data_IF_946806792421
#
_entry.id   IF_946806792421
#
_cell.length_a   1.000
_cell.length_b   1.000
_cell.length_c   1.000
_cell.angle_alpha   90.00
_cell.angle_beta   90.00
_cell.angle_gamma   90.00
#
_symmetry.space_group_name_H-M   'P 1'
#
loop_
_entity.id
_entity.type
_entity.pdbx_description
1 polymer ?
#
# COMPACT_ATOMS: atom_id res chain seq x y z
N UNK A 1 -12.73 20.26 3.15
CA UNK A 1 -11.21 20.00 2.61
C UNK A 1 -10.37 20.89 2.45
N UNK A 2 -9.51 21.62 2.84
CA UNK A 2 -9.07 23.00 2.46
C UNK A 2 -8.34 22.13 1.10
N UNK A 3 -8.44 22.43 -0.14
CA UNK A 3 -7.58 22.33 -1.43
C UNK A 3 -6.41 22.62 -1.35
N UNK A 4 -5.16 21.70 -1.32
CA UNK A 4 -4.02 22.28 -1.35
C UNK A 4 -3.04 22.86 -2.41
N UNK A 5 -3.40 24.39 -2.60
CA UNK A 5 -2.51 25.17 -3.59
C UNK A 5 -1.33 24.48 -3.46
N UNK A 6 -0.58 23.71 -4.31
CA UNK A 6 0.47 23.59 -4.42
C UNK A 6 1.82 24.88 -4.93
N UNK A 7 2.90 25.22 -4.23
CA UNK A 7 3.87 26.25 -5.37
C UNK A 7 3.94 25.81 -6.51
N UNK A 8 4.43 27.16 -6.88
CA UNK A 8 5.04 26.95 -8.62
C UNK A 8 6.39 27.22 -8.25
N UNK A 9 6.95 26.28 -8.63
CA UNK A 9 8.77 26.30 -8.72
C UNK A 9 9.41 26.69 -9.76
N UNK A 10 10.50 27.68 -9.80
CA UNK A 10 11.09 27.66 -11.36
C UNK A 10 12.69 26.62 -11.75
N UNK A 11 12.47 25.98 -12.82
CA UNK A 11 13.47 25.41 -13.42
C UNK A 11 15.19 25.47 -12.40
N UNK A 12 15.43 26.94 -12.51
CA UNK A 12 16.60 27.24 -11.69
C UNK A 12 16.71 26.85 -10.11
N UNK A 13 15.43 27.01 -9.16
CA UNK A 13 14.75 26.17 -7.76
C UNK A 13 14.65 24.61 -7.98
N UNK A 14 14.34 23.85 -8.62
CA UNK A 14 14.39 22.60 -8.94
C UNK A 14 15.90 22.19 -9.22
N UNK A 15 16.69 22.57 -10.40
CA UNK A 15 18.45 21.97 -10.05
C UNK A 15 18.80 22.40 -8.92
N UNK A 16 19.00 23.19 -8.42
CA UNK A 16 19.35 23.54 -6.69
C UNK A 16 19.04 22.83 -6.26
N UNK A 17 17.90 21.83 -6.17
CA UNK A 17 17.91 20.52 -5.39
C UNK A 17 18.16 19.39 -5.42
N UNK A 18 19.79 19.02 -5.97
CA UNK A 18 20.27 18.01 -7.03
C UNK A 18 21.47 17.52 -5.65
N UNK A 19 21.23 16.87 -4.54
CA UNK A 19 22.01 16.37 -3.23
C UNK A 19 21.12 15.50 -2.70
N UNK A 20 22.01 14.27 -2.19
CA UNK A 20 21.03 13.56 -1.28
C UNK A 20 20.32 13.54 -0.07
N UNK A 21 20.55 15.26 0.89
CA UNK A 21 20.14 16.37 1.13
C UNK A 21 18.54 16.78 0.90
N UNK A 22 18.42 16.71 -0.63
CA UNK A 22 17.35 17.70 -1.39
C UNK A 22 17.64 16.71 -2.72
N UNK A 23 16.74 16.27 -2.80
CA UNK A 23 16.56 15.60 -4.32
C UNK A 23 15.12 16.07 -5.05
N UNK A 24 15.13 16.96 -5.95
CA UNK A 24 14.05 16.94 -6.70
C UNK A 24 14.17 16.81 -7.62
N UNK A 25 13.14 16.10 -8.25
CA UNK A 25 12.80 15.56 -9.98
C UNK A 25 11.79 16.14 -10.91
N UNK A 26 11.77 16.04 -11.89
CA UNK A 26 10.46 16.78 -12.85
C UNK A 26 10.02 15.36 -13.55
N UNK A 27 8.51 15.48 -14.07
CA UNK A 27 7.67 14.73 -14.73
C UNK A 27 7.26 15.89 -15.43
N UNK A 28 6.88 16.33 -16.40
CA UNK A 28 6.56 17.40 -17.71
C UNK A 28 6.26 18.70 -16.78
N UNK A 29 5.23 18.57 -16.08
CA UNK A 29 4.91 19.91 -15.49
C UNK A 29 5.12 20.12 -13.94
N UNK A 30 5.25 18.72 -13.77
CA UNK A 30 4.81 18.50 -11.47
C UNK A 30 6.62 18.04 -11.22
N UNK A 31 6.69 18.88 -9.96
CA UNK A 31 7.91 18.79 -9.23
C UNK A 31 7.90 17.70 -8.17
N UNK A 32 8.65 16.75 -7.49
CA UNK A 32 8.59 16.27 -7.28
C UNK A 32 10.01 15.78 -5.94
N UNK A 33 9.57 15.75 -4.67
CA UNK A 33 10.60 15.87 -3.90
C UNK A 33 10.84 14.39 -3.55
N UNK A 34 11.79 13.76 -3.70
CA UNK A 34 12.02 11.91 -3.72
C UNK A 34 13.24 12.30 -2.62
N UNK A 35 13.56 12.96 -1.76
CA UNK A 35 14.43 12.93 -1.12
C UNK A 35 14.77 11.49 0.35
N UNK A 36 13.62 11.75 0.47
CA UNK A 36 12.98 10.74 1.51
C UNK A 36 12.82 8.93 0.90
N UNK A 37 12.95 8.95 -0.11
CA UNK A 37 12.58 7.82 -1.08
C UNK A 37 14.01 7.39 -1.71
N UNK A 38 14.90 8.13 -1.63
CA UNK A 38 16.19 7.89 -2.19
C UNK A 38 17.20 6.74 -1.47
N UNK A 39 16.69 6.05 -0.60
CA UNK A 39 17.40 5.36 0.80
C UNK A 39 16.69 4.31 0.50
N UNK A 40 14.79 4.34 -0.07
CA UNK A 40 14.18 2.97 -0.75
C UNK A 40 13.92 2.48 -1.73
N UNK A 41 14.67 3.55 -2.51
CA UNK A 41 14.88 2.71 -3.84
C UNK A 41 15.37 1.97 -4.37
N UNK A 42 14.57 0.52 -4.80
CA UNK A 42 15.63 -0.72 -5.11
C UNK A 42 16.47 -0.72 -5.65
N UNK A 43 16.42 0.09 -7.05
CA UNK A 43 17.69 0.33 -7.83
C UNK A 43 19.21 0.79 -7.24
N UNK A 44 18.66 1.09 -6.01
CA UNK A 44 19.89 2.53 -5.41
C UNK A 44 20.02 3.71 -5.22
N UNK A 45 19.59 4.86 -4.14
CA UNK A 45 20.17 6.30 -4.01
C UNK A 45 20.73 6.86 -5.51
N UNK A 46 22.14 6.00 -5.84
CA UNK A 46 22.79 6.88 -6.92
C UNK A 46 22.42 6.95 -8.07
N UNK A 47 21.20 6.05 -8.41
CA UNK A 47 21.11 6.00 -9.89
C UNK A 47 20.01 7.21 -9.79
N UNK A 48 19.24 7.80 -8.70
CA UNK A 48 18.02 8.31 -8.62
C UNK A 48 19.01 9.62 -8.44
N UNK A 49 20.03 9.80 -7.79
CA UNK A 49 21.13 11.20 -7.70
C UNK A 49 21.66 11.44 -8.55
N UNK A 50 21.94 10.70 -9.67
CA UNK A 50 22.20 11.32 -11.51
C UNK A 50 21.41 11.76 -11.68
N UNK A 51 19.92 12.14 -11.58
CA UNK A 51 19.02 12.69 -12.07
C UNK A 51 18.10 13.88 -10.89
N UNK A 52 19.09 14.09 -10.44
CA UNK A 52 18.69 15.12 -9.43
C UNK A 52 18.52 16.36 -10.15
N UNK A 53 17.07 17.14 -9.82
CA UNK A 53 17.24 18.47 -10.61
C UNK A 53 17.00 18.25 -12.17
N UNK A 54 16.62 17.08 -12.61
CA UNK A 54 16.57 16.73 -13.62
C UNK A 54 14.61 16.30 -14.10
N UNK A 55 14.75 16.20 -15.19
CA UNK A 55 13.28 15.63 -15.82
C UNK A 55 13.50 14.48 -15.97
N UNK A 56 12.84 13.61 -15.61
CA UNK A 56 12.66 11.95 -15.66
C UNK A 56 11.86 11.07 -15.97
N UNK A 57 10.93 11.93 -17.15
CA UNK A 57 9.82 11.44 -17.85
C UNK A 57 10.51 9.98 -18.94
N UNK A 58 11.34 10.52 -19.57
CA UNK A 58 11.79 9.65 -20.27
C UNK A 58 12.31 8.34 -19.57
N UNK A 59 13.33 8.83 -18.68
CA UNK A 59 14.55 7.51 -18.35
C UNK A 59 13.15 6.59 -17.46
N UNK A 60 12.24 7.01 -16.87
CA UNK A 60 10.82 5.90 -16.11
C UNK A 60 10.35 5.15 -17.39
N UNK A 61 10.42 5.59 -18.37
CA UNK A 61 9.83 5.03 -19.45
C UNK A 61 11.08 4.15 -20.72
N UNK A 62 12.06 3.88 -20.12
CA UNK A 62 13.33 3.73 -20.68
C UNK A 62 13.66 2.13 -20.70
N UNK A 63 12.72 1.47 -21.40
CA UNK A 63 12.75 -0.26 -21.33
C UNK A 63 14.46 -0.33 -20.56
N UNK A 64 15.68 0.24 -21.43
CA UNK A 64 16.60 -0.23 -21.49
C UNK A 64 17.23 -0.03 -19.96
N UNK A 65 16.83 0.89 -19.13
CA UNK A 65 17.19 0.97 -18.11
C UNK A 65 16.50 0.42 -16.69
N UNK A 66 15.19 0.24 -16.86
CA UNK A 66 14.54 -1.05 -16.15
C UNK A 66 13.03 -0.75 -16.22
N UNK A 67 11.91 -1.65 -16.78
CA UNK A 67 10.37 -0.57 -16.94
C UNK A 67 9.69 -0.70 -15.45
N UNK A 68 9.21 0.97 -15.23
CA UNK A 68 8.70 1.13 -13.85
C UNK A 68 7.20 0.18 -14.51
N UNK A 69 6.80 0.11 -13.29
CA UNK A 69 5.26 -0.26 -13.24
C UNK A 69 4.53 0.79 -12.81
N UNK A 70 3.61 0.52 -13.17
CA UNK A 70 2.15 1.64 -12.81
C UNK A 70 2.12 1.95 -11.51
N UNK A 71 2.05 1.05 -10.57
CA UNK A 71 2.62 1.43 -9.03
C UNK A 71 3.99 1.76 -8.73
N UNK A 72 4.95 2.50 -9.70
CA UNK A 72 5.88 3.07 -9.30
C UNK A 72 5.70 4.60 -9.87
N UNK A 73 4.85 4.69 -10.23
CA UNK A 73 4.03 6.35 -10.77
C UNK A 73 3.32 6.76 -9.75
N UNK A 74 2.30 5.65 -8.70
CA UNK A 74 1.51 5.78 -7.47
C UNK A 74 2.74 6.63 -6.64
N UNK A 75 3.86 6.03 -6.14
CA UNK A 75 4.26 6.10 -5.00
C UNK A 75 5.29 7.71 -5.60
N UNK A 76 5.25 7.89 -6.76
CA UNK A 76 5.94 9.21 -6.92
C UNK A 76 4.94 10.63 -7.02
N UNK A 77 3.92 10.26 -7.52
CA UNK A 77 2.48 11.21 -7.33
C UNK A 77 2.42 11.61 -5.32
N UNK A 78 2.77 10.26 -4.36
CA UNK A 78 3.00 10.82 -2.81
C UNK A 78 4.01 11.93 -2.39
N UNK A 79 4.81 11.98 -3.85
CA UNK A 79 6.28 12.89 -3.08
C UNK A 79 5.99 14.38 -3.66
N UNK A 80 4.41 14.87 -4.66
CA UNK A 80 3.93 16.19 -5.42
C UNK A 80 4.63 17.23 -4.34
N UNK A 81 5.50 17.95 -4.63
CA UNK A 81 5.43 19.29 -4.10
C UNK A 81 5.61 20.39 -4.64
N UNK A 82 5.19 20.71 -6.09
CA UNK A 82 4.38 21.54 -6.81
C UNK A 82 4.38 21.38 -8.13
N UNK A 83 4.38 22.50 -9.16
CA UNK A 83 4.56 22.79 -10.71
C UNK A 83 5.21 23.57 -11.18
N UNK A 84 6.20 23.20 -12.23
CA UNK A 84 6.71 24.34 -12.60
C UNK A 84 6.11 25.36 -13.05
N UNK A 85 7.19 26.79 -13.24
CA UNK A 85 6.65 28.09 -13.61
C UNK A 85 6.51 28.00 -15.31
N UNK A 86 5.05 28.19 -15.65
CA UNK A 86 5.54 28.64 -16.99
C UNK A 86 5.87 29.84 -17.46
N UNK A 87 7.33 29.81 -18.28
CA UNK A 87 7.95 31.38 -18.86
C UNK A 87 6.70 32.23 -19.15
N UNK A 88 7.24 33.38 -18.26
CA UNK A 88 6.62 34.65 -18.72
C UNK A 88 4.91 34.88 -19.55
N UNK A 89 4.00 34.84 -18.86
CA UNK A 89 3.11 35.86 -19.04
C UNK A 89 2.03 35.44 -17.66
N UNK A 90 1.96 36.63 -16.67
CA UNK A 90 0.42 36.79 -15.91
C UNK A 90 0.05 35.68 -15.27
N UNK A 91 0.24 36.11 -13.51
CA UNK A 91 -1.23 35.83 -12.84
C UNK A 91 -2.49 35.84 -13.33
N UNK A 92 -3.37 34.27 -13.66
CA UNK A 92 -4.40 34.10 -14.56
C UNK A 92 -4.68 33.07 -13.46
N UNK A 93 -5.66 33.66 -12.27
CA UNK A 93 -6.43 33.08 -11.03
C UNK A 93 -7.82 32.23 -12.37
N UNK A 94 -7.99 31.10 -12.51
CA UNK A 94 -8.89 30.44 -13.49
C UNK A 94 -9.56 29.69 -12.93
N UNK A 95 -10.73 30.36 -12.11
CA UNK A 95 -11.95 30.14 -11.55
C UNK A 95 -13.01 29.35 -13.23
N UNK A 96 -13.04 27.94 -13.40
CA UNK A 96 -13.71 27.68 -14.61
C UNK A 96 -14.94 28.07 -14.36
N UNK A 97 -15.56 28.94 -15.03
CA UNK A 97 -17.60 29.41 -14.57
C UNK A 97 -17.40 28.94 -16.03
N UNK A 98 -18.63 27.59 -16.35
CA UNK A 98 -19.07 26.82 -17.14
C UNK A 98 -20.29 28.18 -18.03
N UNK A 99 -20.03 27.53 -19.64
CA UNK A 99 -21.31 28.10 -20.54
C UNK A 99 -20.66 29.17 -21.54
N UNK A 100 -21.07 28.35 -22.67
CA UNK A 100 -21.90 27.91 -23.77
C UNK A 100 -21.98 27.65 -24.92
N UNK A 101 -22.23 26.18 -25.49
CA UNK A 101 -22.30 26.42 -27.32
C UNK A 101 -21.82 25.11 -27.91
N UNK A 102 -21.41 24.31 -27.64
CA UNK A 102 -20.76 23.92 -29.34
C UNK A 102 -22.18 21.92 -29.10
N UNK A 103 -22.78 21.68 -30.14
CA UNK A 103 -23.83 21.38 -30.91
C UNK A 103 -23.49 19.91 -30.05
N UNK A 104 -24.62 19.19 -29.22
CA UNK A 104 -24.84 17.99 -29.32
C UNK A 104 -24.98 17.00 -30.12
N UNK A 105 -24.01 15.76 -30.51
CA UNK A 105 -23.54 14.85 -30.71
C UNK A 105 -23.73 13.54 -30.00
N UNK A 106 -25.16 12.86 -29.74
CA UNK A 106 -24.89 11.86 -29.02
C UNK A 106 -24.50 10.43 -29.10
N UNK A 107 -23.74 10.74 -28.37
CA UNK A 107 -22.72 9.28 -28.26
C UNK A 107 -23.43 8.17 -28.34
N UNK A 108 -23.39 7.24 -29.44
CA UNK A 108 -23.45 5.59 -29.47
C UNK A 108 -22.18 4.66 -29.18
N UNK A 109 -22.78 3.93 -28.12
CA UNK A 109 -21.23 2.70 -27.82
C UNK A 109 -21.40 1.90 -29.06
N UNK A 110 -19.91 1.79 -30.01
CA UNK A 110 -19.70 1.70 -31.27
C UNK A 110 -19.81 -0.56 -31.23
N UNK A 111 -20.42 -0.97 -29.87
CA UNK A 111 -20.28 -2.51 -30.26
C UNK A 111 -21.47 -2.64 -29.84
N UNK A 112 -22.50 -1.81 -28.87
CA UNK A 112 -23.66 -2.52 -28.85
C UNK A 112 -24.83 -1.49 -29.07
N UNK A 113 -24.83 -0.29 -29.75
CA UNK A 113 -25.70 0.36 -30.77
C UNK A 113 -27.09 1.14 -29.66
N UNK A 114 -26.82 1.21 -28.41
CA UNK A 114 -27.67 1.44 -27.43
C UNK A 114 -27.66 3.07 -26.47
N UNK A 115 -28.27 3.51 -26.32
CA UNK A 115 -28.25 4.89 -26.06
C UNK A 115 -28.43 5.33 -24.31
N UNK A 116 -28.64 4.47 -23.46
CA UNK A 116 -28.37 4.58 -21.89
C UNK A 116 -27.61 3.26 -21.27
N UNK A 117 -27.38 3.50 -20.26
CA UNK A 117 -26.88 2.33 -19.50
C UNK A 117 -27.89 1.99 -18.04
N UNK A 118 -28.82 2.11 -18.48
CA UNK A 118 -30.00 1.77 -17.02
C UNK A 118 -30.66 0.42 -17.13
N UNK A 119 -30.36 -0.32 -18.52
CA UNK A 119 -30.86 -2.01 -18.58
C UNK A 119 -30.55 -3.21 -18.50
N UNK A 120 -29.23 -3.03 -17.56
CA UNK A 120 -28.66 -4.26 -17.27
C UNK A 120 -28.27 -4.62 -15.40
N UNK A 121 -28.52 -6.14 -15.49
CA UNK A 121 -28.33 -6.68 -13.95
C UNK A 121 -26.98 -6.47 -13.52
N UNK A 122 -25.55 -4.92 -13.07
CA UNK A 122 -24.75 -4.84 -12.32
C UNK A 122 -23.90 -6.03 -12.32
N UNK A 123 -24.47 -7.15 -11.74
CA UNK A 123 -23.29 -8.29 -11.64
C UNK A 123 -22.99 -8.33 -12.57
N UNK A 124 -23.67 -9.01 -13.85
CA UNK A 124 -22.92 -9.53 -15.28
C UNK A 124 -22.08 -8.91 -16.03
N UNK A 125 -22.41 -7.27 -15.58
CA UNK A 125 -21.16 -6.73 -16.40
C UNK A 125 -20.41 -6.41 -15.56
N UNK A 126 -20.03 -6.05 -14.55
CA UNK A 126 -18.71 -6.30 -13.46
C UNK A 126 -17.88 -7.47 -13.92
N UNK A 127 -18.35 -9.14 -14.13
CA UNK A 127 -18.21 -10.44 -14.07
C UNK A 127 -17.58 -10.67 -15.71
N UNK A 128 -18.37 -10.06 -16.83
CA UNK A 128 -17.90 -9.90 -18.26
C UNK A 128 -17.71 -8.38 -18.77
N UNK A 129 -17.57 -7.92 -18.03
CA UNK A 129 -16.88 -6.49 -18.25
C UNK A 129 -15.11 -6.04 -18.64
N UNK A 130 -14.78 -6.10 -19.55
CA UNK A 130 -13.47 -6.03 -20.00
C UNK A 130 -12.74 -4.15 -19.51
N UNK A 131 -13.35 -3.87 -17.90
CA UNK A 131 -13.17 -2.50 -17.80
C UNK A 131 -11.62 -2.48 -17.58
N UNK A 132 -11.53 -1.27 -18.16
CA UNK A 132 -9.98 -1.15 -18.11
C UNK A 132 -9.52 -0.64 -16.47
N UNK A 133 -8.50 -0.98 -16.12
CA UNK A 133 -8.14 -1.04 -14.39
C UNK A 133 -8.50 0.41 -13.88
N UNK A 134 -8.61 1.72 -14.68
CA UNK A 134 -8.62 2.63 -14.19
C UNK A 134 -9.90 3.21 -13.94
N UNK A 135 -11.17 2.69 -14.70
CA UNK A 135 -12.70 2.75 -14.33
C UNK A 135 -12.95 1.63 -12.98
N UNK A 136 -12.11 0.96 -12.71
CA UNK A 136 -12.41 -0.22 -11.39
C UNK A 136 -11.94 0.93 -10.54
N UNK A 137 -11.16 1.37 -10.53
CA UNK A 137 -10.16 2.13 -8.99
C UNK A 137 -11.24 3.61 -8.93
N UNK A 138 -11.86 3.70 -10.22
CA UNK A 138 -12.44 5.37 -9.70
C UNK A 138 -14.30 4.64 -9.20
N UNK A 139 -14.71 3.97 -9.50
CA UNK A 139 -15.88 3.33 -8.72
C UNK A 139 -15.75 2.57 -7.54
N UNK A 140 -14.89 2.06 -6.83
CA UNK A 140 -14.92 1.39 -5.66
C UNK A 140 -13.85 2.07 -4.79
N UNK A 141 -14.61 2.92 -4.27
CA UNK A 141 -14.16 4.11 -3.05
C UNK A 141 -13.84 3.00 -1.82
N UNK A 142 -14.10 1.92 -2.47
CA UNK A 142 -13.88 0.56 -0.68
C UNK A 142 -12.78 0.20 -0.59
N UNK A 143 -12.24 0.45 -1.98
CA UNK A 143 -10.82 -0.23 -1.39
C UNK A 143 -9.99 0.94 -1.18
N UNK A 144 -10.14 2.25 -0.22
CA UNK A 144 -9.32 3.08 -0.18
C UNK A 144 -10.18 3.00 1.86
N UNK A 145 -8.73 1.73 2.28
CA UNK A 145 -9.23 1.94 3.87
C UNK A 145 -7.68 2.52 4.19
N UNK A 146 -8.14 3.75 5.00
CA UNK A 146 -6.78 4.20 5.66
C UNK A 146 -6.08 3.14 7.00
N UNK A 147 -4.87 2.97 7.27
CA UNK A 147 -4.26 2.03 7.83
C UNK A 147 -4.82 2.40 9.58
N UNK A 148 -5.44 3.01 10.11
CA UNK A 148 -5.56 3.51 11.56
C UNK A 148 -6.83 2.64 11.91
N UNK A 149 -7.26 2.72 10.65
CA UNK A 149 -8.61 1.57 10.78
C UNK A 149 -9.44 0.53 10.69
N UNK A 150 -8.34 -0.08 10.52
CA UNK A 150 -7.90 -1.70 10.40
C UNK A 150 -8.18 -2.37 12.41
N UNK A 151 -6.48 -1.18 12.96
CA UNK A 151 -6.84 -1.45 14.34
C UNK A 151 -7.98 -1.29 15.03
N UNK A 152 -8.19 0.25 14.58
CA UNK A 152 -9.11 0.60 15.31
C UNK A 152 -11.17 0.09 15.13
N UNK A 153 -11.24 -0.19 14.19
CA UNK A 153 -12.33 -1.25 13.77
C UNK A 153 -12.33 -2.80 13.58
N UNK A 154 -11.34 -3.44 13.52
CA UNK A 154 -10.92 -4.46 14.22
C UNK A 154 -10.58 -5.01 15.24
N UNK A 155 -9.47 -4.34 16.46
CA UNK A 155 -9.51 -4.58 18.07
C UNK A 155 -10.66 -4.67 18.39
N UNK A 156 -11.48 -3.53 18.66
CA UNK A 156 -12.86 -3.49 19.96
C UNK A 156 -13.58 -4.86 19.41
N UNK A 157 -14.04 -5.73 18.44
CA UNK A 157 -14.84 -6.38 17.99
C UNK A 157 -13.96 -7.25 18.03
N UNK A 158 -12.64 -7.77 17.97
CA UNK A 158 -11.89 -8.99 18.07
C UNK A 158 -11.41 -8.99 20.01
N UNK A 159 -11.73 -8.16 20.24
CA UNK A 159 -11.52 -8.23 21.98
C UNK A 159 -12.67 -8.56 22.49
N UNK A 160 -13.83 -8.06 22.12
CA UNK A 160 -15.41 -8.27 22.31
C UNK A 160 -15.87 -9.66 22.04
N UNK A 161 -15.59 -10.29 20.41
CA UNK A 161 -15.69 -11.06 20.27
C UNK A 161 -14.87 -12.22 21.01
N UNK A 162 -13.75 -11.77 21.18
CA UNK A 162 -12.44 -12.70 21.87
C UNK A 162 -13.04 -13.29 23.05
N UNK A 163 -13.62 -12.20 23.77
CA UNK A 163 -13.54 -12.78 25.31
C UNK A 163 -15.00 -13.12 25.39
N UNK A 164 -16.12 -12.95 24.35
CA UNK A 164 -17.33 -13.64 24.24
C UNK A 164 -17.04 -15.41 23.71
N UNK A 165 -16.07 -15.14 22.70
CA UNK A 165 -15.77 -16.70 22.67
C UNK A 165 -14.62 -17.12 23.43
N UNK A 166 -14.20 -16.90 23.97
CA UNK A 166 -13.56 -17.34 25.24
C UNK A 166 -14.66 -17.36 26.27
N UNK A 167 -15.43 -17.09 27.03
CA UNK A 167 -16.41 -17.24 28.07
C UNK A 167 -17.18 -18.52 27.39
N UNK A 168 -17.45 -18.22 26.14
CA UNK A 168 -18.12 -19.73 25.93
C UNK A 168 -17.44 -21.22 25.85
N UNK A 169 -16.28 -21.01 25.38
CA UNK A 169 -15.20 -22.47 25.74
C UNK A 169 -15.27 -22.28 26.87
N UNK A 170 -14.96 -21.30 27.87
CA UNK A 170 -15.13 -21.62 29.23
C UNK A 170 -16.24 -22.08 29.78
N UNK A 171 -16.81 -21.66 29.52
CA UNK A 171 -18.41 -22.69 29.65
C UNK A 171 -18.14 -24.13 29.38
N UNK A 172 -18.47 -24.40 27.89
CA UNK A 172 -18.16 -25.71 27.14
C UNK A 172 -16.87 -26.65 28.12
N UNK A 173 -16.15 -25.98 27.91
CA UNK A 173 -14.67 -26.83 28.92
C UNK A 173 -15.35 -26.94 30.17
N UNK A 174 -15.48 -26.01 31.17
CA UNK A 174 -16.04 -26.37 32.89
C UNK A 174 -17.11 -26.80 32.62
N UNK A 175 -17.97 -27.41 32.08
CA UNK A 175 -19.39 -28.24 32.16
C UNK A 175 -18.83 -29.89 31.72
N UNK A 176 -18.36 -29.64 30.41
CA UNK A 176 -17.75 -30.81 30.05
C UNK A 176 -16.75 -31.72 29.89
N UNK A 177 -15.83 -30.84 30.19
CA UNK A 177 -14.38 -31.88 30.51
C UNK A 177 -13.49 -31.42 32.03
N UNK A 178 -14.15 -30.12 32.35
CA UNK A 178 -13.86 -29.81 33.93
C UNK A 178 -14.00 -30.25 35.15
N UNK A 179 -15.80 -30.67 34.49
CA UNK A 179 -16.10 -31.19 35.90
C UNK A 179 -15.85 -32.26 36.41
N UNK A 180 -14.60 -33.37 36.23
CA UNK A 180 -14.36 -34.38 36.78
C UNK A 180 -13.53 -33.76 37.80
N UNK A 181 -12.98 -32.39 38.11
CA UNK A 181 -12.28 -32.08 39.32
C UNK A 181 -13.31 -32.37 40.68
N UNK A 182 -14.60 -31.87 40.64
CA UNK A 182 -16.04 -32.37 41.24
C UNK A 182 -15.88 -33.55 42.09
N UNK A 183 -15.31 -34.69 41.22
CA UNK A 183 -15.29 -35.93 41.95
C UNK A 183 -13.52 -35.84 42.97
N UNK A 184 -12.77 -34.96 42.57
CA UNK A 184 -11.43 -35.27 43.33
C UNK A 184 -11.20 -33.66 43.78
N UNK A 185 -11.50 -32.80 43.96
CA UNK A 185 -11.62 -31.84 44.41
C UNK A 185 -10.34 -31.25 45.20
N UNK A 186 -9.58 -31.77 45.96
CA UNK A 186 -8.32 -31.78 46.68
C UNK A 186 -7.19 -32.35 45.92
N UNK A 187 -7.16 -32.89 44.79
CA UNK A 187 -6.28 -33.67 44.02
C UNK A 187 -5.17 -32.54 43.18
N UNK A 188 -3.79 -32.05 43.65
CA UNK A 188 -3.42 -31.07 43.00
C UNK A 188 -2.96 -31.45 41.89
N UNK A 189 -2.93 -32.66 41.63
CA UNK A 189 -2.68 -32.62 39.61
C UNK A 189 -3.17 -32.85 38.74
N UNK A 190 -5.07 -32.04 39.37
CA UNK A 190 -5.87 -32.23 38.47
C UNK A 190 -6.86 -30.98 38.64
N UNK A 191 -5.88 -29.95 39.25
CA UNK A 191 -6.42 -28.63 38.91
C UNK A 191 -6.80 -27.66 37.75
N UNK A 192 -5.17 -27.56 37.08
CA UNK A 192 -4.71 -26.83 36.07
C UNK A 192 -5.05 -27.09 34.68
N UNK A 193 -5.04 -26.64 33.80
CA UNK A 193 -5.52 -27.31 32.46
C UNK A 193 -3.90 -28.03 31.98
N UNK A 194 -4.58 -29.10 31.47
CA UNK A 194 -3.78 -29.83 30.70
C UNK A 194 -2.76 -28.80 29.50
N UNK A 195 -1.35 -29.19 29.75
CA UNK A 195 -0.72 -28.28 28.56
C UNK A 195 -0.92 -28.61 26.79
N UNK A 196 -1.96 -29.56 26.85
CA UNK A 196 -2.18 -29.89 25.70
C UNK A 196 -3.37 -28.52 25.06
N UNK A 197 -4.33 -28.50 26.19
CA UNK A 197 -5.27 -27.65 25.83
C UNK A 197 -4.90 -26.11 25.75
N UNK A 198 -3.76 -26.00 26.42
CA UNK A 198 -3.07 -24.23 26.86
C UNK A 198 -2.58 -24.36 25.41
N UNK A 199 -1.75 -24.76 24.59
CA UNK A 199 -0.97 -25.06 23.08
C UNK A 199 -2.35 -24.52 22.40
N UNK A 200 -3.15 -25.11 22.41
CA UNK A 200 -4.01 -24.81 21.43
C UNK A 200 -5.02 -23.44 21.45
N UNK A 201 -5.36 -22.76 22.37
CA UNK A 201 -5.28 -21.48 22.54
C UNK A 201 -3.95 -20.43 22.84
N UNK A 202 -3.46 -21.04 23.58
CA UNK A 202 -2.05 -20.17 22.92
C UNK A 202 -1.65 -19.75 21.53
N UNK A 203 -1.68 -20.80 20.42
CA UNK A 203 -1.77 -20.66 18.89
C UNK A 203 -2.37 -19.83 18.19
N UNK A 204 -3.73 -19.75 18.61
CA UNK A 204 -4.90 -19.20 18.34
C UNK A 204 -4.74 -17.46 18.60
N UNK A 205 -4.39 -17.76 19.69
CA UNK A 205 -4.08 -16.02 20.26
C UNK A 205 -2.81 -15.28 19.67
N UNK A 206 -1.42 -16.19 19.34
CA UNK A 206 -0.37 -16.30 19.09
C UNK A 206 -0.18 -15.72 17.33
N UNK A 207 -1.52 -16.57 16.68
CA UNK A 207 -1.91 -16.00 15.29
C UNK A 207 -2.13 -15.06 14.97
N UNK A 208 -3.89 -14.68 15.96
CA UNK A 208 -3.96 -13.29 15.78
C UNK A 208 -3.07 -11.73 15.60
N UNK A 209 -2.98 -12.31 16.89
CA UNK A 209 -1.10 -11.29 17.39
C UNK A 209 -0.09 -10.91 15.67
N UNK A 210 0.11 -12.66 15.49
CA UNK A 210 1.06 -12.47 14.76
C UNK A 210 0.08 -12.38 12.98
N UNK A 211 -1.12 -12.18 12.87
CA UNK A 211 -1.51 -11.17 11.81
C UNK A 211 -1.33 -9.90 11.62
N UNK A 212 -1.78 -9.20 13.05
CA UNK A 212 -2.20 -8.03 13.16
C UNK A 212 -0.30 -7.33 12.85
N UNK A 213 0.76 -7.75 13.61
CA UNK A 213 1.97 -7.15 13.13
C UNK A 213 2.01 -7.53 11.77
N UNK A 214 1.64 -8.31 10.61
CA UNK A 214 1.81 -8.71 9.79
C UNK A 214 1.77 -7.50 8.93
N UNK A 215 0.33 -7.26 9.46
CA UNK A 215 -0.39 -6.09 8.31
C UNK A 215 -0.10 -5.05 8.70
N UNK A 216 0.42 -4.57 9.51
CA UNK A 216 0.83 -3.12 10.36
C UNK A 216 2.48 -3.63 9.11
N UNK A 217 3.12 -3.98 9.75
CA UNK A 217 4.42 -4.22 9.12
C UNK A 217 4.44 -3.70 7.20
N UNK A 218 3.22 -4.24 6.51
CA UNK A 218 3.15 -4.40 5.28
C UNK A 218 2.63 -3.55 5.00
N UNK A 219 1.66 -2.50 6.06
CA UNK A 219 1.50 -1.09 5.45
C UNK A 219 2.91 0.01 5.79
N UNK A 220 3.67 -0.25 6.86
CA UNK A 220 4.54 0.86 7.08
C UNK A 220 5.85 0.35 6.27
N UNK A 221 5.97 -0.52 5.40
CA UNK A 221 7.08 -0.96 4.30
C UNK A 221 6.58 -0.25 3.20
N UNK A 222 5.57 -0.07 3.03
CA UNK A 222 4.80 0.92 1.85
C UNK A 222 5.35 2.67 2.16
N UNK A 223 3.96 2.79 3.44
CA UNK A 223 3.95 4.16 3.64
C UNK A 223 5.23 5.27 4.06
N UNK A 224 5.92 4.56 5.18
CA UNK A 224 6.71 5.38 5.76
C UNK A 224 8.16 5.28 5.63
N UNK A 225 8.94 6.30 5.98
CA UNK A 225 10.30 6.80 5.89
C UNK A 225 10.69 5.48 7.53
N UNK A 226 11.38 4.38 7.38
CA UNK A 226 11.81 3.46 8.53
C UNK A 226 12.93 3.43 9.03
N UNK A 227 13.23 3.83 10.17
CA UNK A 227 14.46 3.81 10.71
C UNK A 227 15.53 2.35 10.06
N UNK A 228 16.81 2.73 9.89
CA UNK A 228 17.76 2.10 9.14
C UNK A 228 17.61 0.61 9.23
N UNK A 229 17.71 0.26 10.64
CA UNK A 229 17.71 -1.56 10.81
C UNK A 229 16.13 -2.29 9.95
N UNK A 230 15.67 -1.02 9.57
CA UNK A 230 13.70 -1.88 8.54
C UNK A 230 14.40 -1.10 7.64
N UNK A 231 15.20 -0.56 7.00
CA UNK A 231 15.30 0.00 5.31
C UNK A 231 15.40 -1.24 4.51
N UNK A 232 16.01 -2.42 4.76
CA UNK A 232 16.45 -3.29 4.21
C UNK A 232 15.73 -4.30 3.62
N UNK A 233 14.54 -4.60 4.59
CA UNK A 233 13.36 -5.03 4.73
C UNK A 233 12.15 -4.10 3.78
N UNK A 234 12.31 -2.80 3.96
CA UNK A 234 11.17 -2.12 3.15
C UNK A 234 11.89 -2.30 1.64
N UNK A 235 13.41 -1.89 1.26
CA UNK A 235 13.80 -2.65 0.03
C UNK A 235 13.09 -3.56 -0.18
N UNK A 236 14.03 -5.09 0.32
CA UNK A 236 13.23 -6.16 -0.40
C UNK A 236 11.78 -6.52 -0.36
N UNK A 237 10.72 -5.72 0.42
CA UNK A 237 9.44 -5.58 -0.46
C UNK A 237 8.85 -4.99 -1.50
N UNK A 238 9.80 -3.72 -1.42
CA UNK A 238 9.46 -2.89 -2.78
C UNK A 238 9.82 -3.43 -4.04
N UNK A 239 11.05 -4.22 -3.91
CA UNK A 239 11.69 -4.71 -4.69
C UNK A 239 11.27 -6.03 -5.28
N UNK A 240 9.82 -7.08 -4.03
CA UNK A 240 9.22 -7.31 -4.60
C UNK A 240 7.57 -7.08 -5.47
N UNK A 241 7.46 -5.83 -5.11
CA UNK A 241 6.94 -4.82 -5.95
C UNK A 241 6.84 -4.36 -6.98
N UNK A 242 8.18 -4.15 -7.52
CA UNK A 242 8.99 -3.42 -8.59
C UNK A 242 9.52 -3.99 -9.60
N UNK A 243 10.47 -4.82 -9.18
CA UNK A 243 10.96 -5.71 -10.26
C UNK A 243 10.86 -6.88 -10.45
N UNK A 244 10.39 -7.92 -9.25
CA UNK A 244 10.25 -9.63 -9.20
C UNK A 244 8.99 -9.55 -8.59
N UNK A 245 7.46 -9.80 -8.70
CA UNK A 245 6.54 -10.42 -7.71
C UNK A 245 6.37 -12.10 -7.64
N UNK A 246 7.65 -12.55 -8.24
CA UNK A 246 7.13 -14.28 -8.74
C UNK A 246 8.41 -14.49 -6.88
N UNK A 247 9.15 -13.97 -6.78
CA UNK A 247 9.62 -14.25 -5.62
C UNK A 247 9.68 -12.81 -4.51
N UNK A 248 10.56 -13.45 -2.77
CA UNK A 248 10.25 -12.61 -1.97
C UNK A 248 8.78 -12.13 -1.17
N UNK A 249 8.35 -13.07 -0.81
CA UNK A 249 6.99 -13.47 -0.35
C UNK A 249 7.21 -12.90 1.22
N UNK A 250 8.44 -12.95 1.78
CA UNK A 250 8.22 -12.81 3.09
C UNK A 250 8.24 -11.07 3.30
N UNK A 251 7.29 -10.95 3.70
CA UNK A 251 6.75 -8.92 4.33
C UNK A 251 7.34 -9.02 5.85
N UNK A 252 7.15 -9.63 6.64
CA UNK A 252 8.00 -10.20 8.12
C UNK A 252 8.59 -10.01 8.47
N UNK A 253 9.62 -11.00 7.49
CA UNK A 253 10.81 -11.43 7.00
C UNK A 253 11.11 -11.74 6.20
N UNK A 254 12.32 -12.00 5.38
CA UNK A 254 12.99 -13.04 4.61
C UNK A 254 13.29 -14.21 4.91
N UNK A 255 13.06 -15.06 6.05
CA UNK A 255 13.51 -15.76 6.94
C UNK A 255 13.17 -17.35 6.20
N UNK A 256 11.97 -16.98 5.69
CA UNK A 256 10.73 -18.38 5.04
C UNK A 256 11.58 -18.22 3.52
N UNK A 257 11.88 -17.18 2.62
CA UNK A 257 11.96 -17.39 1.47
C UNK A 257 13.50 -17.90 1.37
N UNK A 258 14.51 -17.59 2.11
CA UNK A 258 15.96 -18.33 2.09
C UNK A 258 15.65 -20.19 2.55
N UNK A 259 14.73 -20.15 3.38
CA UNK A 259 14.30 -21.78 3.62
C UNK A 259 14.03 -22.50 2.35
N UNK A 260 13.19 -21.69 1.77
CA UNK A 260 12.46 -22.25 0.13
C UNK A 260 12.83 -21.83 -0.65
N UNK A 261 13.77 -20.90 -0.64
CA UNK A 261 14.47 -20.82 -1.93
C UNK A 261 13.99 -20.00 -2.72
N UNK A 262 12.71 -18.94 -2.27
CA UNK A 262 12.37 -17.80 -2.90
C UNK A 262 12.72 -16.32 -2.68
N UNK A 263 14.15 -16.38 -2.27
CA UNK A 263 14.83 -15.20 -2.24
C UNK A 263 14.87 -14.21 -2.90
N UNK A 264 14.56 -12.66 -3.59
CA UNK A 264 14.73 -11.78 -3.95
C UNK A 264 16.17 -12.24 -4.47
N UNK A 265 16.80 -12.22 -5.47
CA UNK A 265 18.00 -11.74 -6.26
C UNK A 265 18.07 -11.00 -6.79
N UNK A 266 18.05 -9.33 -6.27
CA UNK A 266 18.50 -8.00 -6.64
C UNK A 266 19.85 -7.25 -6.30
N UNK A 267 20.56 -7.09 -7.36
CA UNK A 267 22.13 -6.77 -6.93
C UNK A 267 21.79 -5.41 -6.08
N UNK A 268 22.26 -5.56 -4.95
CA UNK A 268 22.63 -4.43 -4.43
C UNK A 268 23.92 -4.03 -4.96
N UNK A 269 23.87 -2.98 -5.21
CA UNK A 269 25.45 -2.13 -5.92
C UNK A 269 25.78 -2.01 -4.09
N UNK A 270 26.44 -2.77 -3.48
CA UNK A 270 26.81 -2.55 -1.95
C UNK A 270 29.05 -1.60 -2.98
N UNK A 271 27.91 0.10 -2.09
CA UNK A 271 28.77 1.21 -1.86
C UNK A 271 29.27 0.51 -0.18
#
# INVERSE_FOLDING_TARGET
MSGRTLPTLTIDEVESHNSAKSCYVTVGRNVYDVTDFLDSHPGGADLVLDWAGKDIGAILKDEASHTHSEAAYEVLDESLVGYLASGNGAAANGTTKDGENGTEQQWVHPRTGMSCEEDLPLFMQIWNGGFSKEFYLDQVPLSKTPWWLIPLVWWPPISYFGLAFWTLIEYILHRFLFHLHHYLPMDRYRLVMPPTLFVVTAAFCGGVFGYTLYDMTHYFLHHQNLPAYYKELKKYHLAHHFLDYENGFGVTSAFWDKIFGTELVYNPKTN
#
